data_IF_947773910527
#
_entry.id   IF_947773910527
#
_cell.length_a   1.000
_cell.length_b   1.000
_cell.length_c   1.000
_cell.angle_alpha   90.00
_cell.angle_beta   90.00
_cell.angle_gamma   90.00
#
_symmetry.space_group_name_H-M   'P 1'
#
loop_
_entity.id
_entity.type
_entity.pdbx_description
1 polymer ?
#
# COMPACT_ATOMS: atom_id res chain seq x y z
N UNK A 1 -6.30 -27.62 3.34
CA UNK A 1 -7.36 -27.46 4.00
C UNK A 1 -7.48 -25.85 4.63
N UNK A 2 -7.26 -25.89 5.26
CA UNK A 2 -7.20 -24.68 6.28
C UNK A 2 -7.11 -23.52 5.38
N UNK A 3 -6.07 -23.54 4.09
CA UNK A 3 -6.03 -22.41 3.28
C UNK A 3 -7.37 -22.12 2.76
N UNK A 4 -8.28 -23.05 1.99
CA UNK A 4 -9.23 -23.12 1.58
C UNK A 4 -10.73 -22.67 2.24
N UNK A 5 -10.71 -23.24 3.54
CA UNK A 5 -11.39 -22.85 4.33
C UNK A 5 -11.82 -21.50 4.35
N UNK A 6 -10.35 -20.76 4.92
CA UNK A 6 -10.08 -19.03 4.95
C UNK A 6 -10.83 -18.55 3.85
N UNK A 7 -10.70 -18.83 2.51
CA UNK A 7 -10.76 -18.22 1.50
C UNK A 7 -12.28 -18.19 0.95
N UNK A 8 -13.17 -19.75 1.35
CA UNK A 8 -14.52 -19.65 1.68
C UNK A 8 -15.09 -18.78 2.87
N UNK A 9 -14.54 -18.45 3.59
CA UNK A 9 -15.22 -17.60 5.04
C UNK A 9 -15.18 -16.29 4.81
N UNK A 10 -14.47 -15.71 3.96
CA UNK A 10 -13.69 -14.45 3.58
C UNK A 10 -15.19 -14.48 2.35
N UNK A 11 -15.13 -15.19 1.37
CA UNK A 11 -15.91 -15.03 0.23
C UNK A 11 -17.38 -14.86 0.57
N UNK A 12 -17.79 -15.21 1.67
CA UNK A 12 -19.29 -15.43 1.90
C UNK A 12 -19.21 -14.42 3.08
N UNK A 13 -18.37 -13.59 3.64
CA UNK A 13 -18.39 -12.34 4.11
C UNK A 13 -18.53 -11.18 3.28
N UNK A 14 -18.08 -11.16 2.30
CA UNK A 14 -17.74 -9.84 1.19
C UNK A 14 -19.25 -9.52 0.65
N UNK A 15 -20.27 -9.93 0.64
CA UNK A 15 -21.89 -9.70 0.76
C UNK A 15 -22.04 -8.68 1.56
N UNK A 16 -21.18 -8.89 2.83
CA UNK A 16 -22.00 -8.13 4.37
C UNK A 16 -20.89 -6.82 4.41
N UNK A 17 -20.21 -6.65 3.99
CA UNK A 17 -19.31 -5.24 3.51
C UNK A 17 -19.72 -4.12 4.04
N UNK A 18 -19.61 -3.51 5.04
CA UNK A 18 -20.30 -2.25 5.32
C UNK A 18 -21.71 -1.92 5.80
N UNK A 19 -21.97 -3.40 5.58
CA UNK A 19 -23.33 -3.45 6.44
C UNK A 19 -23.58 -3.52 7.86
N UNK A 20 -24.54 -2.66 8.76
CA UNK A 20 -24.41 -3.43 9.81
C UNK A 20 -24.60 -3.94 10.60
N UNK A 21 -23.97 -4.10 11.88
CA UNK A 21 -23.45 -5.76 12.15
C UNK A 21 -22.63 -6.18 11.71
N UNK A 22 -22.02 -6.57 10.44
CA UNK A 22 -20.68 -7.14 9.93
C UNK A 22 -19.20 -6.62 10.47
N UNK A 23 -18.47 -7.67 10.83
CA UNK A 23 -17.08 -7.59 10.76
C UNK A 23 -16.31 -7.01 9.74
N UNK A 24 -16.56 -7.08 8.83
CA UNK A 24 -15.90 -6.12 7.47
C UNK A 24 -16.25 -5.19 7.92
N UNK A 25 -15.91 -3.87 7.69
CA UNK A 25 -15.95 -2.38 7.68
C UNK A 25 -15.25 -1.65 6.93
N UNK A 26 -15.43 -0.47 6.40
CA UNK A 26 -14.68 0.17 5.76
C UNK A 26 -13.16 0.12 6.23
N UNK A 27 -12.82 0.32 7.48
CA UNK A 27 -11.61 0.49 8.00
C UNK A 27 -11.75 -0.60 8.64
N UNK A 28 -10.62 -1.61 8.36
CA UNK A 28 -9.95 -2.97 8.55
C UNK A 28 -9.99 -3.21 10.05
N UNK A 29 -10.15 -3.84 11.13
CA UNK A 29 -10.03 -3.59 12.46
C UNK A 29 -9.77 -5.18 12.79
N UNK A 30 -7.85 -5.32 13.28
CA UNK A 30 -7.48 -6.60 13.94
C UNK A 30 -7.54 -7.69 14.71
N UNK A 31 -8.63 -7.00 15.73
CA UNK A 31 -9.59 -7.84 16.62
C UNK A 31 -10.16 -8.52 15.90
N UNK A 32 -10.96 -8.49 14.77
CA UNK A 32 -12.14 -8.74 14.73
C UNK A 32 -12.12 -9.43 13.16
N UNK A 33 -10.88 -8.87 12.36
CA UNK A 33 -10.95 -9.48 10.79
C UNK A 33 -9.63 -10.70 11.21
N UNK A 34 -10.07 -11.51 10.99
CA UNK A 34 -8.47 -12.81 10.82
C UNK A 34 -7.62 -11.91 9.63
N UNK A 35 -6.46 -12.29 10.06
CA UNK A 35 -5.48 -11.90 8.75
C UNK A 35 -5.67 -10.65 8.72
N UNK A 36 -6.14 -9.53 9.33
CA UNK A 36 -5.52 -8.03 9.58
C UNK A 36 -4.49 -7.83 10.30
N UNK A 37 -3.35 -7.48 10.28
CA UNK A 37 -2.40 -7.45 11.25
C UNK A 37 -2.35 -6.44 11.87
N UNK A 38 -2.84 -5.16 11.73
CA UNK A 38 -3.10 -3.97 12.26
C UNK A 38 -4.25 -3.06 11.84
N UNK A 39 -5.14 -2.68 12.44
CA UNK A 39 -6.16 -1.75 12.65
C UNK A 39 -5.54 -0.67 11.78
N UNK A 40 -6.11 0.22 10.55
CA UNK A 40 -5.91 0.93 9.51
C UNK A 40 -6.83 1.75 8.97
N UNK A 41 -6.64 3.11 8.62
CA UNK A 41 -7.74 3.72 8.00
C UNK A 41 -7.80 5.20 8.07
N UNK A 42 -7.04 5.60 9.35
CA UNK A 42 -6.97 6.93 9.99
C UNK A 42 -5.33 7.05 9.11
N UNK A 43 -5.29 7.45 8.37
CA UNK A 43 -3.81 8.45 7.44
C UNK A 43 -3.13 8.46 8.30
N UNK A 44 -1.60 8.03 7.78
CA UNK A 44 -0.07 8.02 8.54
C UNK A 44 -0.39 7.10 9.57
N UNK A 45 -1.25 6.93 10.25
CA UNK A 45 -1.18 6.18 11.50
C UNK A 45 -0.11 4.56 11.98
N UNK A 46 -1.07 4.12 10.14
CA UNK A 46 -0.09 2.81 10.03
C UNK A 46 1.52 2.98 10.24
N UNK A 47 2.42 3.91 9.68
CA UNK A 47 3.45 4.04 9.53
C UNK A 47 3.95 3.91 10.71
N UNK A 48 3.62 4.45 11.83
CA UNK A 48 3.85 4.77 13.34
C UNK A 48 3.67 3.43 14.16
N UNK A 49 2.64 2.69 13.57
CA UNK A 49 2.54 1.34 14.31
C UNK A 49 3.83 0.54 13.68
N UNK A 50 3.93 0.58 12.04
CA UNK A 50 4.80 -0.18 11.86
C UNK A 50 6.16 0.28 12.32
N UNK A 51 6.85 1.06 12.29
CA UNK A 51 7.92 1.55 13.04
C UNK A 51 8.38 1.27 14.58
N UNK A 52 6.94 1.28 15.50
CA UNK A 52 7.18 0.53 16.41
C UNK A 52 7.28 -0.62 16.51
N UNK A 53 6.80 -1.67 15.47
CA UNK A 53 6.47 -2.99 16.05
C UNK A 53 7.73 -3.95 15.03
N UNK A 54 8.86 -2.51 14.16
CA UNK A 54 10.39 -3.07 13.25
C UNK A 54 11.07 -2.19 14.56
N UNK A 55 10.79 -1.85 15.47
CA UNK A 55 11.85 -2.17 16.80
C UNK A 55 11.88 -2.66 17.35
N UNK A 56 10.36 -2.80 17.58
CA UNK A 56 10.21 -4.41 19.17
C UNK A 56 11.02 -6.02 18.24
N UNK A 57 10.80 -5.69 16.87
CA UNK A 57 11.44 -6.77 16.62
C UNK A 57 13.40 -7.19 16.37
N UNK A 58 13.69 -5.72 16.58
CA UNK A 58 15.28 -5.37 16.71
C UNK A 58 15.00 -5.78 17.93
N UNK A 59 14.82 -5.22 19.17
CA UNK A 59 14.79 -5.18 20.63
C UNK A 59 14.64 -6.79 21.19
N UNK A 60 13.75 -7.17 20.36
CA UNK A 60 13.67 -8.91 20.82
C UNK A 60 14.40 -9.71 20.12
N UNK A 61 14.90 -9.40 19.26
CA UNK A 61 16.20 -10.09 18.64
C UNK A 61 15.22 -10.96 17.35
N UNK A 62 14.58 -10.32 16.99
CA UNK A 62 13.58 -11.11 15.77
C UNK A 62 14.34 -11.09 14.40
N UNK A 63 14.07 -11.82 13.72
CA UNK A 63 14.28 -12.05 12.08
C UNK A 63 13.17 -11.54 11.09
N UNK A 64 12.49 -10.80 11.66
CA UNK A 64 11.35 -10.70 10.93
C UNK A 64 11.07 -8.60 9.75
N UNK A 65 10.67 -8.63 8.84
CA UNK A 65 10.78 -7.60 8.42
C UNK A 65 8.93 -7.56 8.64
N UNK A 66 9.06 -5.74 8.73
CA UNK A 66 7.73 -5.14 8.46
C UNK A 66 7.50 -3.81 6.93
N UNK A 67 6.37 -4.45 6.83
CA UNK A 67 6.20 -3.64 5.42
C UNK A 67 4.91 -2.59 5.69
N UNK A 68 4.84 -1.49 5.18
CA UNK A 68 3.89 -0.53 5.36
C UNK A 68 3.90 -0.02 3.70
N UNK A 69 2.46 0.14 3.55
CA UNK A 69 2.11 0.45 1.94
C UNK A 69 1.20 1.98 2.53
N UNK A 70 1.49 3.22 1.95
CA UNK A 70 0.80 4.22 1.59
C UNK A 70 0.53 4.91 0.17
N UNK A 71 -0.22 5.91 0.69
CA UNK A 71 -0.62 6.85 -0.89
C UNK A 71 0.06 7.39 -0.94
N UNK A 72 0.50 8.69 -1.94
CA UNK A 72 0.97 9.54 -2.28
C UNK A 72 0.17 10.48 -1.50
N UNK A 73 -0.95 10.82 -1.26
CA UNK A 73 -1.73 11.83 -0.27
C UNK A 73 -1.67 11.79 0.76
N UNK A 74 -1.54 10.50 1.40
CA UNK A 74 -1.35 10.04 2.49
C UNK A 74 -0.28 10.45 3.35
N UNK A 75 1.13 10.51 2.51
CA UNK A 75 2.35 11.27 3.39
C UNK A 75 2.84 12.47 3.16
N UNK A 76 1.43 13.38 2.81
CA UNK A 76 0.76 14.95 3.03
C UNK A 76 1.30 14.36 4.87
N UNK A 77 0.45 13.68 5.31
CA UNK A 77 0.52 13.35 7.08
C UNK A 77 1.95 13.67 7.75
N UNK A 78 1.68 14.63 8.83
CA UNK A 78 2.92 15.02 9.42
C UNK A 78 3.57 14.04 10.43
N UNK A 79 2.61 13.15 10.62
CA UNK A 79 3.60 11.99 11.86
C UNK A 79 4.46 10.74 10.88
N UNK A 80 3.74 11.47 9.30
CA UNK A 80 5.15 10.06 8.48
C UNK A 80 6.38 10.39 8.71
N UNK A 81 6.57 11.66 8.79
CA UNK A 81 7.91 12.57 8.57
C UNK A 81 8.59 12.26 10.03
N UNK A 82 7.36 12.62 10.97
CA UNK A 82 8.38 12.31 12.87
C UNK A 82 8.57 10.91 12.56
N UNK A 83 7.76 9.65 12.10
CA UNK A 83 8.24 8.81 12.13
C UNK A 83 9.17 8.02 11.28
N UNK A 84 9.31 8.62 10.06
CA UNK A 84 10.71 8.72 9.05
C UNK A 84 11.84 9.46 9.66
N UNK A 85 11.70 10.36 10.34
CA UNK A 85 12.72 10.80 11.22
C UNK A 85 13.11 9.79 12.41
N UNK A 86 12.48 9.45 13.17
CA UNK A 86 12.60 8.16 14.32
C UNK A 86 13.63 7.35 13.70
N UNK A 87 12.90 6.38 12.69
CA UNK A 87 13.30 5.05 12.29
C UNK A 87 14.48 5.26 11.31
N UNK A 88 15.10 6.44 10.10
CA UNK A 88 16.36 6.65 9.99
C UNK A 88 17.07 6.94 11.00
N UNK A 89 16.85 7.61 12.18
CA UNK A 89 17.56 7.90 13.40
C UNK A 89 17.77 6.41 14.26
N UNK A 90 17.01 5.41 14.26
CA UNK A 90 17.31 4.36 14.77
C UNK A 90 17.36 2.52 14.07
N UNK A 91 18.10 2.86 12.13
CA UNK A 91 18.50 2.40 11.63
C UNK A 91 17.66 1.25 11.82
N UNK A 92 16.24 1.19 11.97
CA UNK A 92 15.36 0.13 11.32
C UNK A 92 15.40 -0.40 9.81
N UNK A 93 16.98 -1.25 9.89
CA UNK A 93 17.27 -2.03 8.71
C UNK A 93 16.02 -3.00 8.29
N UNK A 94 14.83 -3.58 9.29
CA UNK A 94 14.00 -4.09 9.06
C UNK A 94 12.49 -3.95 8.49
N UNK A 95 12.36 -2.47 8.56
CA UNK A 95 11.32 -1.15 8.31
C UNK A 95 11.57 -1.33 6.24
N UNK A 96 9.84 -1.38 5.93
CA UNK A 96 9.85 -1.22 4.91
C UNK A 96 8.69 -0.56 4.23
N UNK A 97 9.06 1.09 4.14
CA UNK A 97 8.11 1.96 3.34
C UNK A 97 7.32 1.83 1.98
N UNK A 98 6.68 1.86 1.67
CA UNK A 98 6.08 1.50 0.02
C UNK A 98 5.50 2.61 0.10
N UNK A 99 5.76 3.51 -1.05
CA UNK A 99 4.19 4.79 -1.62
C UNK A 99 3.69 4.28 -2.66
N UNK A 100 2.45 4.21 -2.61
CA UNK A 100 1.42 4.05 -3.95
C UNK A 100 1.25 5.61 -4.48
N UNK A 101 2.72 6.19 -5.73
CA UNK A 101 2.66 6.95 -6.16
C UNK A 101 2.04 7.18 -7.56
N UNK A 102 0.66 7.53 -7.57
CA UNK A 102 -0.36 7.53 -8.25
C UNK A 102 -0.74 8.57 -8.86
N UNK A 103 -0.08 9.89 -8.12
CA UNK A 103 -0.45 11.41 -8.39
C UNK A 103 -1.76 11.73 -8.26
N UNK A 104 -2.55 10.94 -7.51
CA UNK A 104 -4.12 11.55 -7.26
C UNK A 104 -4.86 10.87 -5.45
N UNK A 105 -5.42 11.83 -5.63
CA UNK A 105 -6.26 11.93 -4.15
C UNK A 105 -7.48 11.95 -4.34
N UNK A 106 -8.31 12.14 -3.18
CA UNK A 106 -9.50 12.34 -3.12
C UNK A 106 -10.28 13.57 -3.96
N UNK A 107 -9.77 15.01 -3.63
CA UNK A 107 -9.79 16.03 -4.29
C UNK A 107 -9.32 16.46 -5.96
N UNK A 108 -8.32 15.63 -6.46
CA UNK A 108 -8.06 15.50 -7.27
C UNK A 108 -6.29 15.36 -7.32
N UNK A 109 -5.59 15.64 -8.50
CA UNK A 109 -4.26 15.94 -8.67
C UNK A 109 -3.55 16.09 -7.58
N UNK A 110 -2.56 15.63 -7.40
CA UNK A 110 -1.63 15.75 -5.92
C UNK A 110 -0.91 17.14 -5.75
N UNK A 111 -0.32 17.45 -7.36
CA UNK A 111 0.00 18.70 -7.60
C UNK A 111 -0.60 19.85 -7.17
N UNK A 112 -1.85 19.83 -7.46
CA UNK A 112 -2.85 20.93 -7.39
C UNK A 112 -3.39 21.01 -6.09
N UNK A 113 -3.35 20.09 -5.11
CA UNK A 113 -4.04 20.28 -3.89
C UNK A 113 -2.98 20.21 -3.27
N UNK A 114 -1.93 19.69 -2.55
CA UNK A 114 -0.75 19.34 -1.89
C UNK A 114 0.00 18.51 -2.21
N UNK A 115 1.30 19.12 -2.79
CA UNK A 115 2.46 18.50 -3.26
C UNK A 115 3.01 18.00 -2.76
N UNK A 116 3.36 16.61 -2.15
CA UNK A 116 4.57 16.03 -1.35
C UNK A 116 5.54 16.07 -2.05
N UNK A 117 6.31 16.28 -3.28
CA UNK A 117 7.23 15.92 -4.10
C UNK A 117 8.49 16.77 -3.12
N UNK A 118 9.74 16.57 -3.87
CA UNK A 118 10.22 15.32 -4.12
C UNK A 118 10.36 14.55 -3.02
N UNK A 119 9.48 13.00 -3.20
CA UNK A 119 9.06 11.96 -1.86
C UNK A 119 10.25 11.24 -1.83
N UNK A 120 11.21 11.03 -2.81
CA UNK A 120 12.60 10.03 -2.93
C UNK A 120 13.24 11.02 -1.63
N UNK A 121 13.77 11.95 -2.15
CA UNK A 121 14.46 12.94 -1.81
C UNK A 121 14.31 13.60 -0.08
N UNK A 122 12.95 13.45 0.13
CA UNK A 122 12.74 13.41 1.59
C UNK A 122 12.71 12.23 2.59
N UNK A 123 12.33 10.82 1.73
CA UNK A 123 12.78 10.10 2.74
C UNK A 123 14.52 9.60 2.85
N UNK A 124 15.73 10.14 1.27
CA UNK A 124 16.64 10.40 2.04
C UNK A 124 17.16 10.90 2.75
N UNK A 125 16.51 12.43 2.94
CA UNK A 125 17.13 13.08 4.20
C UNK A 125 16.31 12.67 5.52
N UNK A 126 15.77 11.78 5.70
CA UNK A 126 15.80 11.27 6.94
C UNK A 126 16.32 9.45 6.80
N UNK A 127 17.65 9.75 6.28
CA UNK A 127 18.51 8.49 5.84
C UNK A 127 17.15 7.37 5.25
N UNK A 128 16.50 7.32 4.92
CA UNK A 128 16.15 5.78 4.00
C UNK A 128 17.13 5.67 3.05
N UNK A 129 16.91 4.41 2.60
CA UNK A 129 17.41 3.85 1.21
C UNK A 129 16.42 3.63 0.39
N UNK A 130 16.75 4.54 -0.53
CA UNK A 130 15.23 5.07 -1.38
C UNK A 130 15.06 4.32 -2.90
N UNK A 131 14.38 3.49 -3.33
CA UNK A 131 13.91 3.03 -4.79
C UNK A 131 12.99 3.10 -5.36
N UNK A 132 13.14 3.76 -6.83
CA UNK A 132 12.23 4.24 -7.49
C UNK A 132 11.75 3.92 -8.48
N UNK A 133 10.50 2.98 -8.76
CA UNK A 133 9.86 1.73 -9.37
C UNK A 133 8.88 2.45 -10.25
N UNK A 134 8.64 1.43 -11.60
CA UNK A 134 7.32 1.47 -12.01
C UNK A 134 6.48 0.21 -10.82
N UNK A 135 5.38 0.87 -10.04
CA UNK A 135 4.98 -0.10 -9.62
C UNK A 135 3.55 -0.65 -10.30
N UNK A 136 3.68 -1.00 -11.22
CA UNK A 136 2.75 -1.85 -12.45
C UNK A 136 3.97 -2.96 -12.90
N UNK A 137 4.90 -2.84 -12.96
CA UNK A 137 5.85 -3.61 -13.35
C UNK A 137 6.50 -4.78 -12.33
N UNK A 138 6.00 -6.22 -12.22
CA UNK A 138 6.30 -7.43 -11.42
C UNK A 138 7.88 -7.29 -11.25
N UNK A 139 8.77 -7.19 -12.72
CA UNK A 139 10.00 -7.48 -11.97
C UNK A 139 11.12 -6.16 -11.33
N UNK A 140 10.40 -5.21 -11.52
CA UNK A 140 10.69 -4.26 -11.10
C UNK A 140 10.47 -4.12 -9.01
N UNK A 141 9.29 -4.48 -9.00
CA UNK A 141 8.81 -4.98 -7.18
C UNK A 141 9.53 -5.72 -6.78
N UNK A 142 9.85 -7.14 -7.38
CA UNK A 142 10.65 -8.61 -7.02
C UNK A 142 12.24 -7.65 -6.96
N UNK A 143 12.56 -7.48 -7.75
CA UNK A 143 13.79 -6.32 -7.63
C UNK A 143 14.00 -5.64 -6.42
N UNK A 144 12.75 -4.44 -6.65
CA UNK A 144 13.11 -3.56 -5.26
C UNK A 144 12.74 -4.12 -3.81
N UNK A 145 12.08 -5.67 -3.60
CA UNK A 145 11.99 -5.95 -2.05
C UNK A 145 12.99 -6.91 -2.08
N UNK A 146 14.25 -7.81 -3.34
CA UNK A 146 15.20 -8.26 -2.60
C UNK A 146 15.96 -6.96 -2.35
N UNK A 147 16.62 -6.31 -2.57
CA UNK A 147 17.31 -5.24 -2.41
C UNK A 147 17.42 -4.61 -1.30
N UNK A 148 15.73 -4.57 -1.06
CA UNK A 148 15.12 -4.33 0.69
C UNK A 148 15.74 -4.84 1.61
N UNK A 149 15.76 -6.60 1.42
CA UNK A 149 16.04 -7.22 2.00
C UNK A 149 17.81 -7.48 2.09
N UNK A 150 18.44 -6.46 1.40
CA UNK A 150 19.89 -6.76 1.51
C UNK A 150 20.21 -5.31 1.95
N UNK A 151 19.55 -4.14 2.13
CA UNK A 151 19.83 -3.13 2.80
C UNK A 151 20.04 -3.22 4.39
N UNK A 152 21.21 -2.50 4.87
CA UNK A 152 21.64 -2.83 6.41
C UNK A 152 21.70 -1.38 6.79
N UNK A 153 21.45 -1.47 8.24
CA UNK A 153 21.45 -0.03 8.69
C UNK A 153 20.90 0.86 8.79
N UNK A 154 20.08 0.60 7.93
CA UNK A 154 18.97 2.12 7.30
C UNK A 154 17.36 1.26 6.88
N UNK A 155 16.35 1.82 7.45
CA UNK A 155 15.33 1.55 6.61
C UNK A 155 14.97 2.07 5.31
N UNK A 156 14.22 1.01 4.57
CA UNK A 156 14.17 1.69 2.79
C UNK A 156 12.62 2.10 2.64
N UNK A 157 12.33 3.20 1.67
CA UNK A 157 11.46 3.38 1.25
C UNK A 157 11.21 3.09 -0.46
N UNK A 158 10.32 2.17 -0.89
CA UNK A 158 9.91 2.20 -2.32
C UNK A 158 9.30 3.46 -2.78
N UNK A 159 9.48 4.17 -3.78
CA UNK A 159 8.24 4.48 -4.39
C UNK A 159 7.99 4.14 -5.48
N UNK A 160 6.86 3.69 -5.85
CA UNK A 160 6.43 2.86 -6.72
C UNK A 160 5.20 3.49 -7.47
N UNK A 161 5.11 4.15 -8.53
CA UNK A 161 4.63 4.65 -9.93
C UNK A 161 4.16 4.24 -10.01
N UNK A 162 2.48 4.05 -9.79
CA UNK A 162 1.49 3.42 -10.11
C UNK A 162 0.35 4.10 -10.79
N UNK A 163 -0.38 3.80 -11.76
CA UNK A 163 -2.01 4.24 -12.57
C UNK A 163 -3.31 3.73 -11.47
N UNK A 164 -3.64 4.99 -11.14
CA UNK A 164 -4.97 4.71 -10.84
C UNK A 164 -5.73 3.91 -11.26
N UNK A 165 -6.72 2.64 -10.90
CA UNK A 165 -7.65 1.95 -11.96
C UNK A 165 -6.90 1.03 -13.08
N UNK A 166 -5.44 1.09 -12.73
CA UNK A 166 -4.71 0.21 -14.16
C UNK A 166 -5.91 -0.64 -14.62
N UNK A 167 -5.61 -0.96 -15.53
CA UNK A 167 -6.26 -2.25 -16.46
C UNK A 167 -7.86 -1.76 -16.53
N UNK A 168 -8.48 -1.38 -16.20
CA UNK A 168 -9.67 -0.70 -16.48
C UNK A 168 -9.87 0.89 -17.21
N UNK A 169 -10.27 0.62 -18.72
CA UNK A 169 -10.17 2.02 -19.28
C UNK A 169 -11.01 3.04 -18.64
N UNK A 170 -12.16 2.99 -18.01
CA UNK A 170 -13.39 4.23 -17.74
C UNK A 170 -12.05 4.86 -16.22
N UNK A 171 -11.54 4.10 -15.04
CA UNK A 171 -11.13 4.11 -14.06
C UNK A 171 -9.37 4.83 -14.40
N UNK A 172 -8.87 4.32 -15.27
CA UNK A 172 -7.37 5.36 -15.55
C UNK A 172 -7.46 6.37 -14.97
N UNK A 173 -6.32 6.49 -13.74
CA UNK A 173 -5.96 8.10 -14.00
C UNK A 173 -7.30 9.04 -13.37
N UNK A 174 -8.29 8.50 -12.96
CA UNK A 174 -9.30 9.06 -12.80
C UNK A 174 -9.93 8.97 -11.23
N UNK A 175 -9.42 10.26 -10.25
CA UNK A 175 -9.50 10.35 -8.78
C UNK A 175 -11.44 10.00 -8.86
N UNK A 176 -11.98 10.51 -9.52
CA UNK A 176 -13.83 9.95 -8.91
C UNK A 176 -13.73 8.57 -8.58
N UNK A 177 -13.03 7.45 -9.19
CA UNK A 177 -12.96 6.11 -8.45
C UNK A 177 -12.27 5.99 -6.86
N UNK A 178 -11.92 6.66 -6.30
CA UNK A 178 -11.83 6.93 -4.91
C UNK A 178 -13.10 6.35 -4.22
N UNK A 179 -13.05 5.06 -3.32
CA UNK A 179 -14.07 4.97 -2.67
C UNK A 179 -15.84 4.69 -3.79
N UNK A 180 -15.23 4.08 -4.46
CA UNK A 180 -16.70 4.16 -5.46
C UNK A 180 -16.79 2.91 -6.24
N UNK A 181 -17.88 1.99 -6.15
CA UNK A 181 -17.79 0.73 -6.66
C UNK A 181 -18.75 1.02 -8.28
N UNK A 182 -18.31 0.02 -9.23
CA UNK A 182 -18.59 -0.12 -10.37
C UNK A 182 -20.54 -0.24 -10.17
N UNK A 183 -21.12 -0.11 -11.46
CA UNK A 183 -22.48 -0.44 -11.56
C UNK A 183 -22.05 -1.49 -12.47
N UNK A 184 -23.78 -2.19 -12.74
CA UNK A 184 -23.57 -3.88 -13.32
C UNK A 184 -22.86 -3.78 -14.84
N UNK A 185 -23.07 -2.92 -15.38
CA UNK A 185 -23.03 -2.07 -16.98
C UNK A 185 -21.28 -2.12 -16.76
N UNK A 186 -20.64 -1.06 -15.95
CA UNK A 186 -19.24 -0.57 -15.65
C UNK A 186 -18.64 -1.86 -15.11
N UNK A 187 -19.23 -2.91 -14.51
CA UNK A 187 -18.62 -4.18 -13.97
C UNK A 187 -18.20 -5.57 -15.22
N UNK A 188 -18.96 -5.20 -16.15
CA UNK A 188 -19.26 -6.02 -17.33
C UNK A 188 -17.62 -5.48 -18.55
N UNK A 189 -17.48 -4.15 -18.62
CA UNK A 189 -16.65 -3.70 -19.47
C UNK A 189 -15.34 -3.52 -18.54
N UNK A 190 -14.96 -3.42 -17.26
CA UNK A 190 -14.33 -3.25 -16.42
C UNK A 190 -13.33 -5.12 -16.72
N UNK A 191 -14.77 -6.48 -16.83
CA UNK A 191 -13.94 -7.68 -16.55
C UNK A 191 -13.70 -7.78 -17.88
N UNK A 192 -14.09 -7.27 -19.26
CA UNK A 192 -13.66 -7.31 -20.63
C UNK A 192 -12.60 -6.85 -20.80
N UNK A 193 -11.98 -5.58 -20.04
CA UNK A 193 -11.06 -5.34 -20.47
C UNK A 193 -9.60 -6.04 -19.71
N UNK A 194 -9.86 -6.32 -18.29
CA UNK A 194 -9.24 -7.32 -17.61
C UNK A 194 -9.25 -8.32 -18.43
N UNK A 195 -9.48 -9.12 -18.85
CA UNK A 195 -9.68 -10.21 -19.77
C UNK A 195 -8.57 -10.22 -20.79
N UNK A 196 -8.94 -8.91 -21.21
CA UNK A 196 -8.36 -8.88 -22.88
C UNK A 196 -6.92 -8.88 -22.48
N UNK A 197 -6.40 -7.85 -21.22
CA UNK A 197 -5.25 -7.57 -20.32
C UNK A 197 -4.37 -9.05 -20.11
N UNK A 198 -5.13 -9.69 -19.60
CA UNK A 198 -4.94 -10.90 -19.19
C UNK A 198 -4.38 -12.00 -20.06
N UNK A 199 -4.79 -11.97 -21.55
CA UNK A 199 -4.57 -12.74 -23.13
C UNK A 199 -3.32 -12.34 -23.42
N UNK A 200 -3.07 -10.74 -23.29
CA UNK A 200 -2.25 -10.52 -23.62
C UNK A 200 -0.45 -10.73 -23.00
N UNK A 201 -1.01 -10.59 -21.83
CA UNK A 201 -0.43 -11.07 -20.80
C UNK A 201 0.47 -12.96 -21.13
N UNK A 202 -0.58 -14.25 -21.40
CA UNK A 202 -0.36 -15.20 -21.64
C UNK A 202 0.26 -15.96 -22.85
N UNK A 203 0.32 -14.73 -23.72
CA UNK A 203 1.12 -14.60 -25.23
C UNK A 203 2.46 -14.43 -25.50
N UNK A 204 2.92 -13.99 -24.29
CA UNK A 204 4.25 -13.73 -23.90
C UNK A 204 5.17 -14.65 -23.38
#
# INVERSE_FOLDING_TARGET
>A
AYRRQRQMCIRDSLVTLRHTGSYLQGHPDMKHIPGVDMSSGSLGQGVSAAVGMAAAGKFDHKDYRVYTLTGDGEIQEGQIWEAAMWAGHRKLDNLVVIVDNNNLQIDGEIDKVCSPYPIDKKFEAFNFHTIVIDGNDFDQIRAAFEEAKKTKGQPTAIIAKTIKGKGVSFMENEAGWHGKAPNDEQYEIAMKDLEKAGEALCQK
#
